data_IF_840109829127
#
_entry.id   IF_840109829127
#
_cell.length_a   1.000
_cell.length_b   1.000
_cell.length_c   1.000
_cell.angle_alpha   90.00
_cell.angle_beta   90.00
_cell.angle_gamma   90.00
#
_symmetry.space_group_name_H-M   'P 1'
#
loop_
_entity.id
_entity.type
_entity.pdbx_description
1 polymer ?
#
# COMPACT_ATOMS: atom_id res chain seq x y z
N UNK A 1 17.79 0.64 -20.26
CA UNK A 1 17.55 0.72 -19.66
C UNK A 1 16.97 0.26 -19.10
N UNK A 2 17.18 0.10 -19.18
CA UNK A 2 16.47 0.24 -18.15
C UNK A 2 16.20 0.61 -17.39
N UNK A 3 16.47 0.82 -17.35
CA UNK A 3 16.07 0.97 -17.01
C UNK A 3 14.47 0.71 -17.00
N UNK A 4 14.40 -0.18 -17.91
CA UNK A 4 12.93 -0.38 -17.61
C UNK A 4 12.55 -1.25 -16.50
N UNK A 5 13.46 -1.84 -15.75
CA UNK A 5 12.97 -1.85 -14.13
C UNK A 5 12.56 -0.90 -13.72
N UNK A 6 12.94 -0.02 -13.49
CA UNK A 6 12.48 1.04 -12.83
C UNK A 6 11.04 1.54 -12.59
N UNK A 7 10.66 1.88 -14.05
CA UNK A 7 9.76 1.95 -14.66
C UNK A 7 8.43 0.57 -14.46
N UNK A 8 9.15 -0.16 -14.41
CA UNK A 8 7.79 -1.67 -14.09
C UNK A 8 7.31 -1.61 -12.92
N UNK A 9 8.34 -0.95 -12.25
CA UNK A 9 8.00 -0.90 -10.62
C UNK A 9 7.49 0.30 -10.33
N UNK A 10 6.76 1.16 -10.98
CA UNK A 10 6.77 2.56 -10.56
C UNK A 10 5.64 2.63 -9.13
N UNK A 11 5.51 1.27 -8.64
CA UNK A 11 4.67 1.19 -7.61
C UNK A 11 5.63 0.82 -6.04
N UNK A 12 7.15 0.72 -6.62
CA UNK A 12 8.09 -0.06 -5.16
C UNK A 12 8.29 1.62 -4.72
N UNK A 13 8.30 1.50 -3.64
CA UNK A 13 8.50 2.30 -2.73
C UNK A 13 7.35 2.51 -1.65
N UNK A 14 7.49 3.55 -0.74
CA UNK A 14 6.64 3.92 0.29
C UNK A 14 5.48 5.10 -0.05
N UNK A 15 4.19 4.33 0.28
CA UNK A 15 3.31 5.32 -0.07
C UNK A 15 2.33 5.98 1.36
N UNK A 16 1.78 7.02 1.33
CA UNK A 16 0.72 7.66 2.34
C UNK A 16 -0.56 7.39 1.88
N UNK A 17 -1.06 6.88 2.97
CA UNK A 17 -2.56 6.51 2.48
C UNK A 17 -3.75 7.52 3.11
N UNK A 18 -3.79 8.18 1.85
CA UNK A 18 -4.66 9.27 1.91
C UNK A 18 -6.00 9.02 2.41
N UNK A 19 -6.60 8.12 1.99
CA UNK A 19 -8.15 8.12 2.09
C UNK A 19 -8.38 6.46 2.20
N UNK A 20 -9.19 5.67 2.83
CA UNK A 20 -9.76 4.97 3.04
C UNK A 20 -11.20 5.08 3.41
N UNK A 21 -11.88 4.43 2.60
CA UNK A 21 -13.39 3.95 2.38
C UNK A 21 -14.10 3.64 3.87
N UNK A 22 -13.65 2.52 4.30
CA UNK A 22 -14.51 1.80 5.59
C UNK A 22 -13.81 2.66 6.83
N UNK A 23 -13.27 3.85 6.60
CA UNK A 23 -12.30 4.07 8.30
C UNK A 23 -11.85 5.58 7.83
N UNK A 24 -12.63 7.02 8.75
CA UNK A 24 -11.80 8.13 8.47
C UNK A 24 -10.77 7.93 8.72
N UNK A 25 -10.16 9.45 8.15
CA UNK A 25 -8.31 9.24 8.21
C UNK A 25 -7.78 9.35 9.53
N UNK A 26 -8.86 9.86 10.64
CA UNK A 26 -8.11 9.97 11.71
C UNK A 26 -7.94 8.19 12.47
N UNK A 27 -8.81 8.04 11.79
CA UNK A 27 -8.93 6.25 12.51
C UNK A 27 -7.88 5.69 12.17
N UNK A 28 -7.39 5.67 10.06
CA UNK A 28 -6.76 5.20 9.62
C UNK A 28 -5.22 5.18 10.19
N UNK A 29 -5.35 7.05 10.89
CA UNK A 29 -3.78 7.19 11.27
C UNK A 29 -3.79 7.14 12.72
N UNK A 30 -4.37 6.33 13.18
CA UNK A 30 -4.87 5.90 15.25
C UNK A 30 -3.47 5.80 15.79
N UNK A 31 -2.50 4.55 15.41
CA UNK A 31 -0.87 4.61 15.92
C UNK A 31 0.05 5.44 15.25
N UNK A 32 -0.12 5.64 13.44
CA UNK A 32 0.98 6.12 12.73
C UNK A 32 0.58 6.53 11.96
N UNK A 33 1.09 7.49 10.95
CA UNK A 33 0.94 7.63 9.74
C UNK A 33 -0.13 6.18 8.63
N UNK A 34 -0.80 6.25 8.54
CA UNK A 34 -1.28 4.75 7.59
C UNK A 34 -0.05 4.77 5.83
N UNK A 35 0.29 3.79 5.75
CA UNK A 35 1.23 3.32 4.38
C UNK A 35 1.17 2.58 4.21
N UNK A 36 1.87 1.99 2.85
CA UNK A 36 1.81 1.26 2.07
C UNK A 36 3.21 1.40 1.91
N UNK A 37 4.14 0.32 1.90
CA UNK A 37 5.52 0.04 1.29
C UNK A 37 5.56 -1.21 0.06
N UNK A 38 6.23 -1.01 -0.69
CA UNK A 38 6.85 -2.14 -1.75
C UNK A 38 7.51 -2.69 -1.89
N UNK A 39 8.56 -3.48 -1.88
CA UNK A 39 9.86 -3.29 -1.68
C UNK A 39 10.61 -4.51 -3.04
N UNK A 40 11.56 -4.01 -3.60
CA UNK A 40 11.96 -4.64 -4.89
C UNK A 40 11.59 -6.45 -5.06
N UNK A 41 12.13 -6.75 -3.83
CA UNK A 41 12.19 -8.20 -3.79
C UNK A 41 10.44 -8.84 -3.78
N UNK A 42 9.40 -8.29 -4.36
CA UNK A 42 8.08 -8.74 -4.16
C UNK A 42 7.63 -8.95 -2.71
N UNK A 43 8.51 -8.29 -1.60
CA UNK A 43 7.81 -8.01 -0.37
C UNK A 43 6.92 -6.87 -0.28
N UNK A 44 6.30 -6.58 1.09
CA UNK A 44 6.14 -5.38 1.38
C UNK A 44 5.47 -5.36 2.87
N UNK A 45 4.78 -4.32 3.07
CA UNK A 45 4.44 -3.97 4.29
C UNK A 45 3.80 -2.77 4.86
N UNK A 46 2.64 -2.78 5.56
CA UNK A 46 1.84 -1.53 5.41
C UNK A 46 1.46 -1.70 6.92
N UNK A 47 0.33 -0.37 7.24
CA UNK A 47 0.04 0.10 8.74
C UNK A 47 -1.31 0.83 8.24
N UNK A 48 -2.29 0.66 9.21
CA UNK A 48 -3.12 1.62 9.11
C UNK A 48 -3.94 0.84 10.70
N UNK A 49 -4.68 2.37 10.90
CA UNK A 49 -5.78 1.93 12.84
C UNK A 49 -4.38 1.22 12.97
N UNK A 50 -4.48 0.16 13.66
CA UNK A 50 -3.77 -0.86 14.92
C UNK A 50 -3.38 -2.30 14.16
N UNK A 51 -3.54 -2.19 12.53
CA UNK A 51 -3.10 -3.55 11.86
C UNK A 51 -1.58 -3.09 11.44
N UNK A 52 -1.08 -4.21 11.40
CA UNK A 52 0.48 -4.49 10.92
C UNK A 52 0.47 -5.60 9.58
N UNK A 53 0.89 -4.88 8.64
CA UNK A 53 0.46 -6.23 7.91
C UNK A 53 1.96 -6.60 6.74
N UNK A 54 2.22 -7.59 6.73
CA UNK A 54 3.60 -7.96 5.50
C UNK A 54 2.34 -8.87 4.19
N UNK A 55 3.37 -8.36 3.11
CA UNK A 55 2.81 -8.35 1.91
C UNK A 55 3.23 -9.57 1.01
N UNK A 56 2.80 -10.42 0.45
CA UNK A 56 3.98 -11.28 -0.83
C UNK A 56 3.01 -10.61 -2.26
N UNK A 57 3.86 -9.79 -2.82
CA UNK A 57 3.22 -8.98 -3.91
C UNK A 57 3.53 -9.36 -5.22
N UNK A 58 2.79 -9.26 -6.24
CA UNK A 58 3.22 -9.53 -7.73
C UNK A 58 3.08 -8.59 -8.01
N UNK A 59 3.92 -7.87 -8.79
CA UNK A 59 3.94 -6.60 -9.95
C UNK A 59 3.72 -6.98 -11.20
N UNK A 60 2.72 -6.31 -11.90
CA UNK A 60 2.69 -6.57 -13.45
C UNK A 60 2.37 -5.17 -14.15
N UNK A 61 2.39 -5.51 -15.45
CA UNK A 61 2.00 -4.26 -15.85
C UNK A 61 0.66 -4.70 -16.99
N UNK A 62 -0.59 -3.65 -16.11
CA UNK A 62 -1.52 -3.65 -17.40
C UNK A 62 -1.68 -2.93 -18.17
N UNK A 63 -2.91 -2.52 -18.83
CA UNK A 63 -3.39 -1.92 -19.80
C UNK A 63 -3.28 -0.26 -18.91
N UNK A 64 -3.64 -0.09 -18.09
CA UNK A 64 -3.59 1.47 -17.51
C UNK A 64 -2.44 1.77 -16.58
N UNK A 65 -1.76 0.63 -16.49
CA UNK A 65 0.32 1.25 -16.00
C UNK A 65 0.86 0.01 -15.39
N UNK A 66 1.61 0.18 -14.18
CA UNK A 66 1.68 -0.59 -13.04
C UNK A 66 0.57 -1.36 -12.07
N UNK A 67 0.44 -1.93 -12.24
CA UNK A 67 -0.22 -2.75 -11.11
C UNK A 67 0.07 -3.57 -10.02
N UNK A 68 -0.20 -4.31 -9.04
CA UNK A 68 0.20 -4.78 -7.83
C UNK A 68 -0.81 -5.65 -7.58
N UNK A 69 -0.68 -7.20 -7.47
CA UNK A 69 -1.89 -8.04 -6.23
C UNK A 69 -0.87 -8.59 -5.25
N UNK A 70 -1.45 -8.47 -4.12
CA UNK A 70 -0.83 -9.05 -3.00
C UNK A 70 -1.74 -9.86 -2.43
N UNK A 71 -1.20 -10.96 -1.29
CA UNK A 71 -1.61 -11.31 -0.10
C UNK A 71 -0.86 -11.00 0.70
N UNK A 72 -1.61 -11.19 2.53
CA UNK A 72 -0.85 -10.64 3.16
C UNK A 72 -1.19 -11.40 4.52
N UNK A 73 -0.72 -11.54 5.61
CA UNK A 73 -0.60 -11.91 6.71
C UNK A 73 -0.64 -10.63 7.71
N UNK A 74 -1.12 -10.62 8.94
CA UNK A 74 -0.88 -9.34 9.73
C UNK A 74 -1.21 -9.54 10.94
N UNK A 75 -1.16 -8.63 11.35
CA UNK A 75 -1.38 -8.67 13.23
C UNK A 75 -2.39 -7.25 13.45
N UNK A 76 -3.75 -7.54 14.22
CA UNK A 76 -4.62 -6.16 14.58
C UNK A 76 -4.92 -6.43 16.27
N UNK A 77 -4.26 -5.42 16.68
CA UNK A 77 -4.24 -5.45 18.51
C UNK A 77 -4.15 -7.33 18.94
N UNK A 78 -2.58 -7.84 18.41
CA UNK A 78 -2.28 -9.10 19.00
C UNK A 78 -2.95 -10.49 18.10
N UNK A 79 -4.08 -10.01 17.48
CA UNK A 79 -4.58 -11.01 16.80
C UNK A 79 -4.52 -11.28 14.90
N UNK A 80 -3.93 -12.56 15.25
CA UNK A 80 -3.92 -12.68 13.94
C UNK A 80 -4.75 -12.15 12.84
N UNK A 81 -4.44 -12.01 11.77
CA UNK A 81 -5.40 -11.55 10.66
C UNK A 81 -4.37 -11.54 9.11
N UNK A 82 -5.50 -11.92 8.37
CA UNK A 82 -4.60 -12.21 7.02
C UNK A 82 -5.44 -11.76 5.85
N UNK A 83 -5.68 -11.83 4.31
CA UNK A 83 -5.96 -11.30 3.58
C UNK A 83 -5.27 -10.98 1.95
N UNK A 84 -5.73 -10.02 1.07
CA UNK A 84 -5.24 -9.97 0.14
C UNK A 84 -5.97 -8.66 -0.27
N UNK A 85 -5.55 -8.32 -1.46
CA UNK A 85 -5.58 -6.74 -2.17
C UNK A 85 -4.93 -6.36 -3.46
N UNK A 86 -4.81 -5.45 -3.77
CA UNK A 86 -4.62 -4.59 -5.38
C UNK A 86 -4.33 -3.29 -5.06
N UNK A 87 -3.53 -2.74 -5.75
CA UNK A 87 -2.94 -1.43 -5.74
C UNK A 87 -2.71 -1.52 -7.76
N UNK A 88 -3.21 -0.16 -7.72
CA UNK A 88 -2.87 0.17 -9.50
C UNK A 88 -2.46 1.69 -9.55
N UNK A 89 -1.16 1.96 -9.82
CA UNK A 89 -0.77 3.17 -10.10
C UNK A 89 -1.80 3.77 -11.04
N UNK A 90 -2.18 5.30 -10.94
CA UNK A 90 -3.01 6.73 -11.34
C UNK A 90 -2.32 7.06 -12.13
N UNK A 91 -2.74 7.80 -13.18
CA UNK A 91 -1.71 8.85 -14.40
C UNK A 91 -1.81 10.39 -13.71
N UNK A 92 -2.21 10.38 -12.66
CA UNK A 92 -1.56 11.15 -11.47
C UNK A 92 -0.72 11.18 -10.76
N UNK A 93 -0.32 9.75 -10.70
CA UNK A 93 0.78 10.07 -10.19
C UNK A 93 0.73 9.20 -8.58
N UNK A 94 -1.06 9.21 -8.13
CA UNK A 94 -1.24 8.38 -6.97
C UNK A 94 -1.44 6.96 -6.79
N UNK A 95 -2.03 6.46 -5.90
CA UNK A 95 -2.42 4.67 -5.78
C UNK A 95 -3.29 4.61 -5.41
N UNK A 96 -4.62 3.81 -6.28
CA UNK A 96 -5.38 3.57 -5.75
C UNK A 96 -5.77 1.71 -5.76
N UNK A 97 -6.32 1.41 -4.66
CA UNK A 97 -6.77 -0.16 -4.30
C UNK A 97 -7.68 0.09 -3.74
N UNK A 98 -7.65 -1.71 -3.21
CA UNK A 98 -8.85 -2.43 -2.56
C UNK A 98 -7.91 -3.29 -1.38
N UNK A 99 -7.75 -3.11 -0.02
CA UNK A 99 -7.97 -4.13 0.78
C UNK A 99 -9.03 -4.97 1.20
N UNK A 100 -8.50 -6.32 1.33
CA UNK A 100 -9.99 -7.41 1.86
C UNK A 100 -8.89 -8.07 3.00
N UNK A 101 -10.03 -7.56 4.13
CA UNK A 101 -9.61 -8.50 5.13
C UNK A 101 -10.21 -10.14 5.15
N UNK A 102 -9.72 -11.02 5.57
CA UNK A 102 -10.17 -12.72 5.18
C UNK A 102 -11.23 -12.82 6.84
N UNK A 103 -12.80 -12.51 6.14
CA UNK A 103 -13.57 -13.29 6.72
C UNK A 103 -13.83 -11.73 7.76
N UNK A 104 -13.56 -10.75 7.13
CA UNK A 104 -13.76 -9.20 7.40
C UNK A 104 -13.82 -7.92 6.57
N UNK A 105 -14.00 -6.70 6.92
CA UNK A 105 -14.18 -5.74 6.11
C UNK A 105 -13.23 -5.88 4.61
N UNK A 106 -13.87 -5.31 4.05
CA UNK A 106 -12.77 -4.58 2.75
C UNK A 106 -13.08 -3.03 2.40
N UNK A 107 -11.87 -2.87 2.32
CA UNK A 107 -12.27 -1.05 1.88
C UNK A 107 -11.57 -0.90 0.49
N UNK A 108 -11.73 0.11 -0.19
CA UNK A 108 -10.42 1.38 -1.23
C UNK A 108 -9.98 1.80 -0.29
N UNK A 109 -8.89 2.30 -0.91
CA UNK A 109 -7.79 3.06 -0.81
C UNK A 109 -7.34 3.86 -1.99
N UNK A 110 -6.89 5.40 -1.52
CA UNK A 110 -6.15 5.92 -2.22
C UNK A 110 -4.82 6.50 -1.57
N UNK A 111 -3.48 6.14 -2.40
CA UNK A 111 -2.53 6.48 -1.63
C UNK A 111 -1.34 7.86 -2.34
N UNK A 112 -0.93 8.67 -1.69
CA UNK A 112 0.01 9.15 -2.26
C UNK A 112 2.22 9.19 -2.61
N UNK A 113 2.64 9.51 -2.90
CA UNK A 113 3.82 9.32 -2.38
C UNK A 113 4.17 9.70 -1.42
N UNK A 114 4.82 8.80 -0.54
CA UNK A 114 5.17 9.06 1.47
C UNK A 114 6.05 10.30 1.21
N UNK A 115 5.94 11.29 1.98
CA UNK A 115 6.78 12.31 1.72
C UNK A 115 8.44 12.06 2.11
N UNK A 116 9.27 12.67 1.39
CA UNK A 116 10.74 12.47 1.95
C UNK A 116 10.89 13.58 3.17
N UNK A 117 11.43 13.12 4.07
CA UNK A 117 11.91 14.14 4.66
C UNK A 117 12.54 15.70 4.07
N UNK A 118 12.36 15.68 4.04
CA UNK A 118 12.96 16.95 3.46
C UNK A 118 13.60 17.66 4.31
N UNK A 119 13.69 16.46 4.41
CA UNK A 119 13.94 17.06 4.91
C UNK A 119 15.06 17.82 4.61
N UNK A 120 15.12 17.63 4.56
CA UNK A 120 15.84 17.78 4.18
C UNK A 120 15.72 19.43 4.19
N UNK A 121 15.45 19.86 4.49
CA UNK A 121 15.64 20.98 4.17
C UNK A 121 15.76 21.41 4.85
N UNK A 122 16.35 20.83 5.21
CA UNK A 122 16.09 22.19 6.08
C UNK A 122 17.08 22.07 5.93
#
# INVERSE_FOLDING_TARGET
>A
MSTSGGKATGIVGKWRISRMDAWDQAAVDLVAPGFFEFDRDGTGRFGFVAVTGWMDCRHVMREGGPYVDFSWDGIDEGDHICGRGWAALQPDGSLEGHLFIHNGDDSGFTADPFPRKEKART
#
